data_IF_165886577673
#
_entry.id   IF_165886577673
#
_cell.length_a   1.000
_cell.length_b   1.000
_cell.length_c   1.000
_cell.angle_alpha   90.00
_cell.angle_beta   90.00
_cell.angle_gamma   90.00
#
_symmetry.space_group_name_H-M   'P 1'
#
loop_
_entity.id
_entity.type
_entity.pdbx_description
1 polymer ?
#
# COMPACT_ATOMS: atom_id res chain seq x y z
N UNK A 1 -9.23 -10.04 -2.49
CA UNK A 1 -9.10 -8.72 -1.05
C UNK A 1 -9.03 -7.59 -1.57
N UNK A 2 -9.67 -6.79 -1.26
CA UNK A 2 -9.73 -5.06 -1.49
C UNK A 2 -8.96 -4.58 -0.58
N UNK A 3 -7.86 -3.57 -1.31
CA UNK A 3 -6.81 -2.53 -0.34
C UNK A 3 -7.30 -1.52 -0.59
N UNK A 4 -7.48 -0.56 0.44
CA UNK A 4 -7.22 1.00 0.61
C UNK A 4 -5.70 1.82 0.97
N UNK A 5 -5.85 2.14 0.11
CA UNK A 5 -4.24 3.28 0.02
C UNK A 5 -4.20 4.55 0.44
N UNK A 6 -4.24 4.85 1.13
CA UNK A 6 -4.29 6.48 1.98
C UNK A 6 -2.97 7.03 1.47
N UNK A 7 -3.01 8.40 0.91
CA UNK A 7 -1.95 9.16 0.60
C UNK A 7 -2.31 10.47 0.82
N UNK A 8 -1.33 11.03 1.31
CA UNK A 8 -1.44 12.79 1.74
C UNK A 8 -2.11 13.64 0.21
N UNK A 9 -3.15 14.04 0.36
CA UNK A 9 -4.07 15.23 -0.43
C UNK A 9 -2.97 15.61 -1.17
N UNK A 10 -2.30 16.42 -0.61
CA UNK A 10 -1.38 17.54 -0.83
C UNK A 10 -0.37 17.43 -1.47
N UNK A 11 0.64 16.69 -0.63
CA UNK A 11 1.98 15.99 -1.19
C UNK A 11 2.04 15.12 -1.87
N UNK A 12 0.86 13.96 -1.85
CA UNK A 12 0.87 12.33 -2.70
C UNK A 12 1.72 11.79 -1.54
N UNK A 13 2.32 11.77 -0.77
CA UNK A 13 2.94 10.76 0.17
C UNK A 13 2.37 9.90 0.95
N UNK A 14 2.49 8.66 1.20
CA UNK A 14 1.76 7.57 1.57
C UNK A 14 1.80 7.47 3.20
N UNK A 15 0.76 7.40 3.42
CA UNK A 15 0.29 7.75 4.98
C UNK A 15 -0.03 6.16 5.40
N UNK A 16 -0.94 5.36 5.05
CA UNK A 16 -1.01 3.90 5.24
C UNK A 16 -1.97 3.12 4.58
N UNK A 17 -1.86 1.98 4.75
CA UNK A 17 -2.64 1.17 3.64
C UNK A 17 -3.36 0.12 5.05
N UNK A 18 -4.78 -0.35 4.50
CA UNK A 18 -5.67 -0.78 5.03
C UNK A 18 -6.40 -1.45 4.05
N UNK A 19 -7.48 -2.65 4.93
CA UNK A 19 -8.12 -3.68 4.20
C UNK A 19 -9.51 -3.12 4.10
N UNK A 20 -10.14 -2.13 5.29
CA UNK A 20 -10.66 -1.64 5.53
C UNK A 20 -10.79 0.05 5.44
N UNK A 21 -12.09 0.21 4.16
CA UNK A 21 -12.64 2.01 3.77
C UNK A 21 -12.53 2.54 5.11
N UNK A 22 -11.79 3.43 5.16
CA UNK A 22 -12.11 4.51 6.59
C UNK A 22 -13.15 5.69 6.23
N UNK A 23 -14.18 6.15 7.14
CA UNK A 23 -15.27 6.97 7.06
C UNK A 23 -14.71 8.38 6.15
N UNK A 24 -15.94 8.73 5.58
CA UNK A 24 -15.33 10.13 4.70
C UNK A 24 -15.03 11.23 5.34
N UNK A 25 -15.25 11.29 6.73
CA UNK A 25 -15.19 12.02 8.05
C UNK A 25 -13.78 12.37 8.13
N UNK A 26 -13.00 10.79 8.56
CA UNK A 26 -11.79 10.47 8.71
C UNK A 26 -11.26 10.97 7.32
N UNK A 27 -11.04 10.95 6.29
CA UNK A 27 -10.58 11.19 4.98
C UNK A 27 -10.26 13.36 4.88
N UNK A 28 -11.77 13.69 5.20
CA UNK A 28 -11.46 14.79 4.78
C UNK A 28 -10.75 15.72 6.09
N UNK A 29 -10.69 14.92 7.22
CA UNK A 29 -9.99 15.84 8.12
C UNK A 29 -8.60 15.71 8.47
N UNK A 30 -7.86 14.60 7.51
CA UNK A 30 -6.65 14.07 7.70
C UNK A 30 -6.23 14.27 6.38
N UNK A 31 -7.27 14.80 5.63
CA UNK A 31 -6.63 15.18 3.98
C UNK A 31 -6.03 14.05 3.33
N UNK A 32 -6.74 13.24 3.22
CA UNK A 32 -6.20 11.64 2.55
C UNK A 32 -6.81 11.05 0.67
N UNK A 33 -6.50 10.96 0.40
CA UNK A 33 -6.58 10.37 -0.90
C UNK A 33 -6.61 8.91 -1.01
N UNK A 34 -7.59 8.33 -1.25
CA UNK A 34 -8.03 6.70 -1.15
C UNK A 34 -7.81 6.30 -2.57
N UNK A 35 -6.50 5.29 -2.48
CA UNK A 35 -6.78 4.13 -3.40
C UNK A 35 -7.16 2.84 -3.97
N UNK A 36 -8.09 2.68 -4.76
CA UNK A 36 -8.20 1.33 -4.06
C UNK A 36 -7.76 0.32 -5.28
N UNK A 37 -7.26 -0.75 -4.28
CA UNK A 37 -6.99 -1.80 -5.31
C UNK A 37 -7.46 -3.19 -5.08
N UNK A 38 -7.36 -4.35 -5.61
CA UNK A 38 -7.86 -5.75 -5.88
C UNK A 38 -6.43 -6.53 -5.83
N UNK A 39 -6.49 -7.48 -5.14
CA UNK A 39 -5.51 -8.42 -4.85
C UNK A 39 -5.48 -9.95 -4.44
N UNK A 40 -4.75 -11.08 -4.84
CA UNK A 40 -4.68 -12.28 -4.37
C UNK A 40 -4.63 -12.30 -2.58
N UNK A 41 -5.05 -13.10 -2.50
CA UNK A 41 -4.73 -13.53 -0.64
C UNK A 41 -3.17 -13.33 0.16
N UNK A 42 -2.33 -13.49 -0.71
CA UNK A 42 -0.99 -13.51 -0.14
C UNK A 42 -0.43 -11.96 -0.38
N UNK A 43 -0.89 -11.22 -1.13
CA UNK A 43 -0.22 -9.92 -0.84
C UNK A 43 -0.55 -9.04 0.62
N UNK A 44 0.86 -8.60 0.63
CA UNK A 44 0.57 -8.49 2.46
C UNK A 44 0.88 -6.98 2.57
N UNK A 45 1.27 -6.19 1.55
CA UNK A 45 1.50 -4.72 1.24
C UNK A 45 1.78 -4.27 -0.21
N UNK A 46 1.44 -3.05 -0.21
CA UNK A 46 1.52 -2.37 -1.53
C UNK A 46 2.90 -1.20 -1.67
N UNK A 47 3.76 -1.22 -2.83
CA UNK A 47 5.01 -0.57 -2.89
C UNK A 47 4.84 0.43 -4.37
N UNK A 48 4.83 1.67 -3.99
CA UNK A 48 4.34 2.68 -5.24
C UNK A 48 5.85 2.34 -6.10
N UNK A 49 5.31 2.43 -7.63
CA UNK A 49 6.42 1.95 -8.65
C UNK A 49 6.01 3.35 -9.94
N UNK A 50 6.50 4.39 -10.09
CA UNK A 50 5.89 5.59 -10.70
C UNK A 50 5.21 6.21 -10.08
N UNK A 51 3.53 5.93 -10.75
CA UNK A 51 2.24 6.70 -10.60
C UNK A 51 1.32 5.75 -10.38
N UNK A 52 1.86 4.13 -10.25
CA UNK A 52 1.42 2.94 -9.61
C UNK A 52 1.54 2.35 -8.80
N UNK A 53 0.80 1.10 -8.34
CA UNK A 53 0.99 0.68 -7.03
C UNK A 53 1.01 -0.86 -7.04
N UNK A 54 2.06 -1.58 -6.90
CA UNK A 54 2.53 -3.09 -7.13
C UNK A 54 2.33 -3.95 -5.76
N UNK A 55 1.53 -4.72 -6.04
CA UNK A 55 1.55 -5.63 -4.86
C UNK A 55 2.58 -6.50 -3.96
N UNK A 56 2.73 -6.36 -2.99
CA UNK A 56 4.26 -6.97 -2.74
C UNK A 56 3.62 -8.59 -1.61
N UNK A 57 3.67 -9.95 -2.53
CA UNK A 57 4.07 -11.02 -1.39
C UNK A 57 4.54 -11.04 -0.23
N UNK A 58 4.63 -12.13 -0.07
CA UNK A 58 5.25 -12.81 1.07
C UNK A 58 6.59 -14.13 0.48
N UNK A 59 6.16 -14.47 -0.78
CA UNK A 59 7.64 -15.16 -1.51
C UNK A 59 8.10 -14.01 -2.42
N UNK A 60 7.60 -12.53 -2.43
CA UNK A 60 8.92 -11.94 -3.13
C UNK A 60 9.85 -11.29 -2.18
N UNK A 61 9.36 -11.25 -0.65
CA UNK A 61 9.89 -10.62 0.44
C UNK A 61 10.98 -11.77 0.33
N UNK A 62 10.58 -13.32 0.54
CA UNK A 62 11.42 -14.56 0.83
C UNK A 62 12.69 -14.29 -0.20
N UNK A 63 12.18 -14.09 -1.71
CA UNK A 63 13.26 -14.06 -2.86
C UNK A 63 14.15 -12.58 -2.59
N UNK A 64 13.76 -11.86 -1.63
CA UNK A 64 14.33 -10.71 -1.83
C UNK A 64 15.85 -11.34 -0.83
N UNK A 65 15.33 -11.49 0.37
CA UNK A 65 16.09 -12.10 1.21
C UNK A 65 17.12 -13.14 0.74
N UNK A 66 16.90 -13.85 0.03
CA UNK A 66 17.80 -15.03 -0.89
C UNK A 66 18.76 -14.94 -1.94
N UNK A 67 18.33 -13.35 -2.18
CA UNK A 67 19.24 -12.70 -3.16
C UNK A 67 20.21 -11.73 -1.99
N UNK A 68 19.87 -11.50 -0.72
CA UNK A 68 20.95 -10.48 -0.16
C UNK A 68 20.43 -9.03 -0.26
N UNK A 69 19.41 -9.08 -1.25
CA UNK A 69 18.98 -7.62 -1.63
C UNK A 69 18.22 -6.57 -0.18
N UNK A 70 18.01 -7.42 0.79
CA UNK A 70 17.78 -6.53 1.91
C UNK A 70 19.14 -6.01 2.84
N UNK A 71 19.55 -5.28 3.56
CA UNK A 71 20.24 -4.68 4.49
C UNK A 71 20.42 -5.89 5.49
N UNK A 72 21.27 -6.13 6.34
CA UNK A 72 21.28 -7.37 7.14
C UNK A 72 21.52 -6.22 8.45
#
# INVERSE_FOLDING_TARGET
MKWYIYEDKNTEEFESISTKLFSDVYLEEHDLKVTEKESEEDVITWEKSGSDWIPVTQAMIYDRMNKGELPE
#
